data_IF_550824023196
#
_entry.id   IF_550824023196
#
_cell.length_a   1.000
_cell.length_b   1.000
_cell.length_c   1.000
_cell.angle_alpha   90.00
_cell.angle_beta   90.00
_cell.angle_gamma   90.00
#
_symmetry.space_group_name_H-M   'P 1'
#
loop_
_entity.id
_entity.type
_entity.pdbx_description
1 polymer ?
#
# COMPACT_ATOMS: atom_id res chain seq x y z
N UNK A 1 -9.00 21.69 -11.95
CA UNK A 1 -9.18 19.87 -10.64
C UNK A 1 -10.57 19.73 -11.43
N UNK A 2 -11.18 18.81 -11.92
CA UNK A 2 -12.58 18.24 -11.90
C UNK A 2 -13.11 18.05 -9.88
N UNK A 3 -14.16 18.78 -9.97
CA UNK A 3 -14.80 18.91 -8.77
C UNK A 3 -15.30 16.90 -8.53
N UNK A 4 -14.71 16.51 -7.46
CA UNK A 4 -15.07 15.13 -7.24
C UNK A 4 -16.67 14.95 -6.96
N UNK A 5 -17.55 13.97 -8.04
CA UNK A 5 -18.50 14.11 -7.77
C UNK A 5 -19.03 12.93 -7.19
N UNK A 6 -20.51 13.24 -5.88
CA UNK A 6 -20.66 12.55 -4.95
C UNK A 6 -20.51 11.23 -5.60
N UNK A 7 -21.27 10.37 -6.32
CA UNK A 7 -21.09 9.22 -7.04
C UNK A 7 -19.55 8.37 -7.25
N UNK A 8 -18.85 9.47 -7.31
CA UNK A 8 -17.40 8.90 -7.45
C UNK A 8 -16.32 8.50 -6.31
N UNK A 9 -16.86 10.11 -4.80
CA UNK A 9 -16.90 9.87 -3.89
C UNK A 9 -17.10 8.18 -2.85
N UNK A 10 -18.44 8.18 -3.27
CA UNK A 10 -18.92 6.59 -2.32
C UNK A 10 -18.48 5.51 -3.20
N UNK A 11 -17.91 5.61 -4.74
CA UNK A 11 -17.43 4.35 -5.56
C UNK A 11 -16.73 3.72 -4.09
N UNK A 12 -15.70 4.58 -4.49
CA UNK A 12 -14.18 4.78 -4.07
C UNK A 12 -14.19 3.77 -2.80
N UNK A 13 -15.07 5.03 -1.99
CA UNK A 13 -15.77 4.44 -0.75
C UNK A 13 -16.12 2.47 0.01
N UNK A 14 -17.03 2.93 -1.19
CA UNK A 14 -17.49 1.00 -1.36
C UNK A 14 -16.39 0.25 -1.71
N UNK A 15 -15.77 0.42 -2.48
CA UNK A 15 -14.83 -0.27 -3.40
C UNK A 15 -13.90 -0.42 -2.16
N UNK A 16 -13.23 0.09 -1.20
CA UNK A 16 -12.39 -0.01 0.31
C UNK A 16 -13.06 -0.49 1.05
N UNK A 17 -14.41 -0.70 1.61
CA UNK A 17 -15.23 -1.10 2.71
C UNK A 17 -15.92 -2.57 1.83
N UNK A 18 -15.90 -2.88 0.87
CA UNK A 18 -15.48 -4.34 0.17
C UNK A 18 -14.76 -5.04 0.37
N UNK A 19 -13.66 -4.58 -0.08
CA UNK A 19 -12.55 -4.94 0.07
C UNK A 19 -12.03 -5.51 1.67
N UNK A 20 -12.64 -4.56 2.31
CA UNK A 20 -11.73 -4.17 3.89
C UNK A 20 -12.87 -5.63 4.49
N UNK A 21 -14.29 -6.05 4.04
CA UNK A 21 -15.12 -7.17 4.64
C UNK A 21 -13.97 -8.11 4.48
N UNK A 22 -14.17 -8.48 2.71
CA UNK A 22 -13.42 -9.67 2.29
C UNK A 22 -12.52 -9.85 2.51
N UNK A 23 -11.31 -9.09 3.05
CA UNK A 23 -10.07 -9.36 3.95
C UNK A 23 -10.12 -9.56 4.83
N UNK A 24 -10.96 -8.95 5.81
CA UNK A 24 -10.82 -9.68 7.23
C UNK A 24 -11.51 -10.98 7.40
N UNK A 25 -12.07 -11.13 7.00
CA UNK A 25 -12.94 -12.62 6.92
C UNK A 25 -12.16 -13.73 6.16
N UNK A 26 -11.18 -13.29 5.59
CA UNK A 26 -9.71 -14.32 5.12
C UNK A 26 -8.53 -14.11 5.54
N UNK A 27 -8.65 -13.00 6.66
CA UNK A 27 -7.14 -12.82 6.76
C UNK A 27 -6.30 -13.99 7.87
N UNK A 28 -5.67 -13.93 7.66
CA UNK A 28 -4.40 -15.08 8.29
C UNK A 28 -4.75 -15.40 9.78
N UNK A 29 -4.97 -16.55 10.06
CA UNK A 29 -5.06 -16.53 11.62
C UNK A 29 -3.84 -18.07 12.13
N UNK A 30 -3.15 -18.62 11.07
CA UNK A 30 -2.27 -19.50 11.88
C UNK A 30 -1.54 -19.35 10.12
N UNK A 31 -0.35 -20.71 10.56
CA UNK A 31 0.30 -20.45 9.47
C UNK A 31 0.37 -22.17 9.38
N UNK A 32 0.51 -22.55 7.86
CA UNK A 32 0.26 -23.67 7.28
C UNK A 32 1.72 -24.30 7.41
N UNK A 33 1.21 -25.32 7.71
CA UNK A 33 2.89 -26.70 7.50
C UNK A 33 3.59 -26.43 5.86
N UNK A 34 2.99 -26.00 4.72
CA UNK A 34 3.65 -25.63 3.82
C UNK A 34 4.01 -24.44 3.82
N UNK A 35 3.53 -23.40 4.73
CA UNK A 35 4.31 -21.72 4.66
C UNK A 35 5.51 -21.94 4.85
N UNK A 36 5.71 -23.27 6.11
CA UNK A 36 6.55 -23.08 6.97
C UNK A 36 7.81 -23.71 6.15
N UNK A 37 7.67 -24.14 5.41
CA UNK A 37 9.20 -24.61 3.85
C UNK A 37 9.51 -23.31 3.53
N UNK A 38 8.35 -22.32 3.40
CA UNK A 38 8.79 -20.96 2.18
C UNK A 38 9.16 -19.74 3.35
N UNK A 39 10.41 -19.52 3.48
CA UNK A 39 10.93 -19.15 4.73
C UNK A 39 10.32 -17.14 4.41
N UNK A 40 9.77 -16.71 3.63
CA UNK A 40 10.01 -15.35 3.58
C UNK A 40 8.18 -14.86 4.26
N UNK A 41 7.24 -15.70 4.85
CA UNK A 41 6.11 -15.48 5.20
C UNK A 41 6.57 -15.29 6.87
N UNK A 42 6.98 -16.09 7.36
CA UNK A 42 7.59 -16.49 8.77
C UNK A 42 8.82 -15.32 8.91
N UNK A 43 9.81 -15.02 8.10
CA UNK A 43 10.66 -13.90 7.91
C UNK A 43 9.62 -12.32 8.57
N UNK A 44 8.97 -12.05 7.38
CA UNK A 44 8.17 -11.15 7.72
C UNK A 44 7.62 -10.82 8.89
N UNK A 45 7.20 -11.99 9.77
CA UNK A 45 6.49 -11.83 11.07
C UNK A 45 7.27 -11.40 11.84
N UNK A 46 9.04 -12.29 11.98
CA UNK A 46 9.45 -12.29 12.76
C UNK A 46 10.12 -11.04 12.50
N UNK A 47 10.71 -9.74 11.70
CA UNK A 47 10.93 -9.12 11.67
C UNK A 47 10.23 -7.88 12.18
N UNK A 48 8.96 -8.15 11.66
CA UNK A 48 8.03 -6.91 12.51
C UNK A 48 7.71 -7.13 14.09
N UNK A 49 7.59 -8.25 14.42
CA UNK A 49 7.76 -8.53 15.93
C UNK A 49 9.11 -8.17 16.58
N UNK A 50 10.00 -8.39 15.89
CA UNK A 50 11.70 -7.46 16.74
C UNK A 50 11.88 -6.61 16.13
N UNK A 51 11.45 -6.07 15.61
CA UNK A 51 11.66 -4.42 14.91
C UNK A 51 13.27 -4.74 14.25
N UNK A 52 13.48 -5.60 13.48
CA UNK A 52 14.98 -5.41 12.67
C UNK A 52 14.57 -5.04 11.19
N UNK A 53 14.67 -3.89 11.00
CA UNK A 53 14.94 -3.61 10.01
C UNK A 53 15.65 -3.92 8.96
N UNK A 54 16.94 -4.41 9.24
CA UNK A 54 17.86 -5.23 7.86
C UNK A 54 17.54 -6.80 7.23
N UNK A 55 16.48 -6.93 8.17
CA UNK A 55 16.05 -8.34 7.53
C UNK A 55 15.64 -8.82 6.23
N UNK A 56 16.23 -9.66 5.64
CA UNK A 56 15.94 -9.39 4.47
C UNK A 56 14.23 -9.74 4.27
N UNK A 57 13.60 -9.40 3.04
CA UNK A 57 14.20 -8.67 2.36
C UNK A 57 14.22 -6.96 1.74
N UNK A 58 14.39 -6.94 3.06
CA UNK A 58 15.21 -5.09 3.69
C UNK A 58 13.84 -4.07 3.31
N UNK A 59 12.92 -4.08 3.96
CA UNK A 59 12.00 -3.00 4.02
C UNK A 59 11.47 -2.20 5.37
N UNK A 60 12.79 -1.32 5.61
CA UNK A 60 12.98 -0.60 7.21
C UNK A 60 11.05 0.02 7.00
N UNK A 61 10.87 0.60 6.46
CA UNK A 61 9.37 1.16 6.32
C UNK A 61 7.70 0.31 6.63
N UNK A 62 7.94 -0.91 6.05
CA UNK A 62 6.91 -2.21 5.86
C UNK A 62 7.29 -2.77 7.22
N UNK A 63 8.61 -3.20 7.97
CA UNK A 63 8.95 -3.66 9.16
C UNK A 63 8.49 -2.83 10.24
N UNK A 64 8.99 -1.45 10.31
CA UNK A 64 9.11 -0.69 11.54
C UNK A 64 7.47 -0.14 11.92
N UNK A 65 6.76 0.14 10.57
CA UNK A 65 5.80 0.66 10.83
C UNK A 65 4.59 -0.78 11.45
N UNK A 66 4.94 -1.89 10.55
CA UNK A 66 4.37 -3.29 11.54
C UNK A 66 4.47 -3.58 12.38
N UNK A 67 5.79 -3.37 12.96
CA UNK A 67 6.40 -3.50 14.31
C UNK A 67 5.47 -2.09 15.51
N UNK A 68 5.05 -0.98 14.82
CA UNK A 68 4.37 -0.45 15.97
C UNK A 68 3.02 -0.48 15.90
N UNK A 69 2.60 -1.10 14.70
CA UNK A 69 1.44 -1.38 14.22
C UNK A 69 1.02 -2.77 15.17
N UNK A 70 2.01 -4.05 15.09
CA UNK A 70 1.67 -4.82 15.94
C UNK A 70 1.72 -5.05 17.51
N UNK A 71 2.52 -4.12 18.37
CA UNK A 71 2.54 -3.59 19.52
C UNK A 71 1.26 -2.79 19.99
N UNK A 72 1.16 -2.02 18.84
CA UNK A 72 0.08 -0.93 19.29
C UNK A 72 -1.49 -1.53 19.24
N UNK A 73 -1.77 -2.68 18.56
CA UNK A 73 -2.94 -3.16 18.43
C UNK A 73 -2.74 -4.06 19.65
N UNK A 74 -1.57 -5.03 19.99
CA UNK A 74 -1.54 -5.78 20.85
C UNK A 74 -1.67 -5.66 22.31
N UNK A 75 -1.40 -3.79 22.68
CA UNK A 75 -1.43 -3.28 24.37
C UNK A 75 -3.09 -2.86 23.72
N UNK A 76 -3.78 -2.77 23.12
CA UNK A 76 -4.94 -2.85 22.61
C UNK A 76 -6.08 -4.04 22.95
N UNK A 77 -5.52 -5.11 22.51
CA UNK A 77 -5.86 -6.15 22.25
C UNK A 77 -6.01 -7.16 23.10
N UNK A 78 -5.00 -7.01 23.83
CA UNK A 78 -4.21 -8.00 25.08
C UNK A 78 -3.31 -8.65 24.20
N UNK A 79 -2.47 -8.72 25.01
CA UNK A 79 -1.09 -10.30 25.36
C UNK A 79 -1.80 -11.55 24.73
N UNK A 80 -2.64 -11.94 25.25
CA UNK A 80 -3.08 -13.67 24.58
C UNK A 80 -3.78 -13.39 23.33
N UNK A 81 -4.15 -12.18 22.45
CA UNK A 81 -4.85 -12.25 21.21
C UNK A 81 -3.53 -12.60 20.21
N UNK A 82 -4.47 -13.47 19.26
CA UNK A 82 -3.33 -14.50 18.24
C UNK A 82 -2.45 -12.99 17.27
N UNK A 83 -1.54 -13.64 17.41
CA UNK A 83 -0.12 -12.25 17.02
C UNK A 83 -0.50 -12.63 15.53
N UNK A 84 -0.89 -13.70 14.19
CA UNK A 84 -0.40 -13.67 13.13
C UNK A 84 -1.99 -12.84 12.21
N UNK A 85 -3.21 -13.04 12.88
CA UNK A 85 -3.80 -11.68 12.08
C UNK A 85 -3.76 -10.19 12.26
N UNK A 86 -3.11 -10.14 13.84
CA UNK A 86 -2.48 -8.55 13.96
C UNK A 86 -1.59 -8.57 12.86
N UNK A 87 -0.48 -9.21 12.91
CA UNK A 87 0.56 -8.63 11.86
C UNK A 87 -0.60 -8.92 10.20
N UNK A 88 -0.90 -10.10 9.83
CA UNK A 88 -1.19 -9.74 8.84
C UNK A 88 -2.51 -8.31 8.20
N UNK A 89 -3.35 -7.91 9.13
CA UNK A 89 -4.08 -6.80 9.33
C UNK A 89 -3.09 -5.78 8.64
N UNK A 90 -1.92 -5.42 9.01
CA UNK A 90 -0.97 -4.52 8.47
C UNK A 90 -0.75 -4.63 7.17
N UNK A 91 -0.56 -5.38 6.39
CA UNK A 91 -1.06 -5.75 4.79
C UNK A 91 -2.50 -5.78 4.35
N UNK A 92 -3.20 -5.98 4.81
CA UNK A 92 -4.38 -5.84 4.65
C UNK A 92 -4.51 -3.81 4.27
N UNK A 93 -4.52 -2.98 5.96
CA UNK A 93 -4.09 -1.47 5.53
C UNK A 93 -3.51 -1.12 3.82
N UNK A 94 -2.02 -1.44 3.75
CA UNK A 94 -1.44 -1.04 2.32
C UNK A 94 -2.21 -1.85 1.27
N UNK A 95 -3.04 -2.95 0.91
CA UNK A 95 -4.17 -3.55 0.41
C UNK A 95 -4.94 -2.09 0.27
N UNK A 96 -5.87 -1.81 0.97
CA UNK A 96 -6.39 -1.24 0.68
C UNK A 96 -6.34 0.30 0.80
N UNK A 97 -5.22 0.72 0.89
CA UNK A 97 -4.49 2.10 0.50
C UNK A 97 -4.03 2.31 -1.20
N UNK A 98 -3.73 0.68 -1.49
CA UNK A 98 -3.54 0.41 -3.17
C UNK A 98 -4.64 0.32 -3.67
N UNK A 99 -5.77 -0.09 -3.23
CA UNK A 99 -6.92 -0.03 -4.07
C UNK A 99 -7.90 1.09 -4.19
N UNK A 100 -7.45 2.16 -2.93
CA UNK A 100 -8.04 3.47 -3.39
C UNK A 100 -6.82 4.38 -4.32
N UNK A 101 -5.50 4.19 -4.04
CA UNK A 101 -4.78 4.26 -5.06
C UNK A 101 -5.14 4.08 -6.57
N UNK A 102 -5.40 2.90 -6.89
CA UNK A 102 -5.69 2.39 -7.99
C UNK A 102 -6.87 3.15 -8.77
N UNK A 103 -8.03 3.24 -7.66
CA UNK A 103 -9.25 3.74 -8.03
C UNK A 103 -8.87 5.19 -8.38
N UNK A 104 -8.29 5.94 -7.55
CA UNK A 104 -7.77 7.45 -8.18
C UNK A 104 -7.53 7.66 -9.14
N UNK A 105 -6.18 6.68 -9.50
CA UNK A 105 -5.85 6.58 -10.85
C UNK A 105 -6.46 6.26 -11.73
N UNK A 106 -6.99 5.86 -11.96
CA UNK A 106 -8.35 5.01 -13.07
C UNK A 106 -8.81 6.36 -13.34
N UNK A 107 -9.71 7.09 -12.01
CA UNK A 107 -10.58 8.14 -12.39
C UNK A 107 -10.08 8.82 -12.92
N UNK A 108 -8.69 9.65 -11.92
CA UNK A 108 -7.80 10.97 -12.86
C UNK A 108 -7.28 10.94 -14.02
N UNK A 109 -7.23 9.44 -14.90
CA UNK A 109 -7.16 9.50 -16.05
C UNK A 109 -8.27 8.54 -16.79
N UNK A 110 -9.58 8.56 -16.75
CA UNK A 110 -10.69 8.50 -17.59
C UNK A 110 -11.45 9.22 -17.36
N UNK A 111 -11.93 9.80 -16.47
CA UNK A 111 -13.06 10.67 -15.40
C UNK A 111 -14.25 9.91 -15.64
N UNK A 112 -13.93 8.16 -15.28
CA UNK A 112 -14.90 6.99 -15.05
C UNK A 112 -15.14 6.91 -13.84
N UNK A 113 -15.64 6.99 -12.66
CA UNK A 113 -15.85 6.30 -11.64
C UNK A 113 -16.26 4.83 -11.37
N UNK A 114 -16.76 4.37 -12.56
CA UNK A 114 -17.32 3.14 -12.57
C UNK A 114 -16.33 1.84 -13.39
N UNK A 115 -15.31 3.04 -14.10
CA UNK A 115 -13.99 1.58 -14.34
C UNK A 115 -13.10 1.87 -13.80
N UNK A 116 -12.82 3.02 -12.47
CA UNK A 116 -12.29 2.74 -11.44
C UNK A 116 -13.17 1.57 -10.43
N UNK A 117 -13.96 1.31 -10.05
CA UNK A 117 -14.45 0.68 -9.41
C UNK A 117 -14.54 -0.53 -10.18
N UNK A 118 -14.43 -0.87 -11.25
CA UNK A 118 -14.64 -2.19 -12.02
C UNK A 118 -13.21 -2.85 -11.71
N UNK A 119 -12.54 -2.20 -12.18
CA UNK A 119 -10.72 -2.20 -11.93
C UNK A 119 -9.74 -2.31 -11.08
N UNK A 120 -10.62 -1.67 -9.67
CA UNK A 120 -10.20 -1.83 -8.47
C UNK A 120 -10.74 -3.08 -8.02
N UNK A 121 -12.29 -3.60 -7.97
CA UNK A 121 -13.09 -4.76 -7.33
C UNK A 121 -12.39 -5.84 -7.80
N UNK A 122 -12.11 -5.69 -9.20
CA UNK A 122 -11.44 -6.58 -10.13
C UNK A 122 -9.95 -7.37 -9.63
N UNK A 123 -9.26 -6.15 -9.28
CA UNK A 123 -7.86 -6.51 -8.89
C UNK A 123 -7.94 -6.87 -7.23
N UNK A 124 -8.75 -6.47 -6.66
CA UNK A 124 -9.02 -6.81 -5.20
C UNK A 124 -9.07 -8.45 -4.78
N UNK A 125 -9.66 -9.17 -6.23
CA UNK A 125 -10.09 -10.55 -6.00
C UNK A 125 -8.70 -11.41 -6.83
N UNK A 126 -7.75 -10.21 -7.28
CA UNK A 126 -6.68 -11.22 -8.19
C UNK A 126 -5.94 -12.43 -7.05
N UNK A 127 -5.54 -13.48 -7.63
CA UNK A 127 -4.91 -14.30 -6.50
C UNK A 127 -4.07 -13.96 -5.35
N UNK A 128 -2.98 -13.03 -6.75
CA UNK A 128 -1.63 -12.27 -6.00
C UNK A 128 -1.89 -11.35 -4.58
N UNK A 129 -2.60 -10.63 -5.60
CA UNK A 129 -2.95 -9.10 -4.64
C UNK A 129 -3.88 -9.81 -3.25
N UNK A 130 -5.11 -10.65 -3.34
CA UNK A 130 -5.32 -11.10 -2.60
C UNK A 130 -4.96 -11.67 -1.40
N UNK A 131 -4.07 -13.01 -1.71
CA UNK A 131 -3.08 -13.39 -1.12
C UNK A 131 -2.56 -12.67 -0.28
N UNK A 132 -1.50 -11.91 -0.48
CA UNK A 132 -0.79 -10.90 -0.15
C UNK A 132 -1.61 -9.79 0.73
N UNK A 133 -3.08 -9.44 0.46
CA UNK A 133 -3.74 -8.16 1.38
C UNK A 133 -3.77 -9.08 2.62
N UNK A 134 -3.71 -10.89 2.76
CA UNK A 134 -4.34 -11.04 4.06
C UNK A 134 -3.24 -11.98 4.71
N UNK A 135 -2.45 -12.04 4.08
CA UNK A 135 -0.97 -12.78 4.67
C UNK A 135 0.10 -11.23 4.95
N UNK A 136 1.36 -11.73 6.11
CA UNK A 136 2.37 -11.38 6.80
C UNK A 136 3.53 -10.71 5.54
N UNK A 137 2.69 -9.99 4.38
CA UNK A 137 3.97 -9.83 3.49
C UNK A 137 4.18 -8.19 2.20
N UNK A 138 4.92 -7.84 2.16
CA UNK A 138 5.64 -6.10 1.59
C UNK A 138 4.58 -5.72 0.59
N UNK A 139 4.52 -6.91 -0.30
CA UNK A 139 3.87 -6.76 -1.79
C UNK A 139 2.91 -5.69 -2.05
N UNK A 140 1.81 -5.68 -0.74
CA UNK A 140 0.52 -4.82 -1.29
C UNK A 140 1.31 -2.90 -0.40
N UNK A 141 1.97 -2.98 -0.05
CA UNK A 141 2.94 -1.94 0.09
C UNK A 141 3.72 -1.49 -0.84
N UNK A 142 4.38 -2.28 -1.66
CA UNK A 142 5.37 -2.15 -2.96
C UNK A 142 4.21 -1.89 -3.89
N UNK A 143 3.34 -2.16 -4.04
CA UNK A 143 2.03 -1.79 -5.09
C UNK A 143 1.64 -0.61 -4.51
N UNK A 144 1.32 -0.09 -3.24
CA UNK A 144 0.77 1.29 -3.13
C UNK A 144 1.67 1.90 -3.26
N UNK A 145 3.00 1.98 -3.21
CA UNK A 145 4.32 2.60 -3.63
C UNK A 145 4.33 3.14 -4.70
N UNK A 146 4.35 1.81 -5.92
CA UNK A 146 4.23 2.27 -7.24
C UNK A 146 3.44 2.91 -7.42
N UNK A 147 1.79 2.80 -7.18
CA UNK A 147 0.86 3.59 -7.37
C UNK A 147 0.98 5.58 -7.35
N UNK A 148 1.50 5.57 -6.32
CA UNK A 148 1.67 6.75 -5.54
C UNK A 148 2.76 8.08 -6.80
N UNK A 149 3.59 6.52 -6.72
CA UNK A 149 4.95 6.89 -7.85
C UNK A 149 4.32 7.92 -9.02
N UNK A 150 3.44 6.42 -9.51
CA UNK A 150 3.16 6.96 -10.61
C UNK A 150 2.08 7.68 -11.12
N UNK A 151 0.81 8.18 -9.39
CA UNK A 151 -0.10 9.04 -9.81
C UNK A 151 0.48 11.03 -9.03
N UNK A 152 1.70 11.12 -8.28
CA UNK A 152 2.32 12.11 -8.11
C UNK A 152 3.07 12.40 -9.99
N UNK A 153 3.76 11.62 -10.57
CA UNK A 153 4.05 11.63 -11.71
C UNK A 153 3.44 12.31 -12.92
N UNK A 154 2.32 11.56 -12.83
CA UNK A 154 0.74 11.90 -13.58
C UNK A 154 0.16 13.41 -13.33
N UNK A 155 0.00 13.61 -12.19
CA UNK A 155 0.05 15.12 -11.32
C UNK A 155 1.25 16.06 -11.63
N UNK A 156 2.52 15.99 -11.85
CA UNK A 156 3.60 16.83 -12.22
C UNK A 156 3.10 17.01 -13.68
N UNK A 157 3.29 16.12 -14.75
CA UNK A 157 2.96 16.35 -15.96
C UNK A 157 2.27 17.25 -16.06
N UNK A 158 0.84 16.85 -15.39
CA UNK A 158 -0.43 17.52 -15.99
C UNK A 158 -0.35 19.01 -15.23
N UNK A 159 0.48 19.22 -14.06
CA UNK A 159 0.94 20.95 -13.69
C UNK A 159 1.77 21.38 -14.86
N UNK A 160 2.66 20.20 -15.42
CA UNK A 160 3.86 21.92 -16.64
C UNK A 160 2.99 21.56 -17.49
N UNK A 161 1.60 20.97 -18.13
CA UNK A 161 1.03 21.28 -19.01
C UNK A 161 0.12 22.24 -18.93
N UNK A 162 0.05 23.16 -17.54
CA UNK A 162 -1.03 23.68 -17.86
C UNK A 162 -0.23 25.25 -17.33
N UNK A 163 0.93 25.23 -17.17
CA UNK A 163 1.92 26.49 -17.09
C UNK A 163 2.61 26.32 -18.50
N UNK A 164 2.54 25.38 -19.31
CA UNK A 164 3.15 25.75 -20.81
C UNK A 164 1.84 26.45 -21.55
N UNK A 165 0.72 25.95 -21.42
CA UNK A 165 -0.48 26.38 -22.05
C UNK A 165 -1.13 27.92 -21.33
N UNK A 166 0.20 28.25 -20.73
CA UNK A 166 0.33 29.75 -19.78
C UNK A 166 -0.98 29.91 -18.47
N UNK A 167 -1.87 28.71 -18.26
CA UNK A 167 -3.01 28.68 -17.35
C UNK A 167 -2.44 28.85 -16.12
N UNK A 168 -1.17 28.63 -15.94
CA UNK A 168 -0.50 29.02 -14.34
C UNK A 168 1.04 29.91 -14.28
N UNK A 169 0.46 30.70 -13.40
CA UNK A 169 1.66 31.43 -12.97
C UNK A 169 2.58 30.91 -12.07
N UNK A 170 4.19 30.77 -12.63
CA UNK A 170 5.25 30.26 -11.40
C UNK A 170 5.51 28.82 -11.58
N UNK A 171 7.11 28.58 -11.47
CA UNK A 171 7.18 27.14 -10.85
C UNK A 171 6.37 26.17 -10.42
N UNK A 172 5.40 25.53 -10.92
CA UNK A 172 4.63 24.62 -10.40
C UNK A 172 5.00 23.58 -10.52
N UNK A 173 5.37 22.12 -9.30
CA UNK A 173 5.75 21.07 -9.84
C UNK A 173 7.04 20.35 -8.77
N UNK A 174 7.81 21.26 -8.55
CA UNK A 174 8.91 21.30 -7.51
C UNK A 174 8.61 19.99 -6.73
N UNK A 175 6.92 20.27 -5.69
CA UNK A 175 6.90 19.29 -4.65
C UNK A 175 6.53 18.28 -5.11
N UNK A 176 5.78 18.18 -6.15
CA UNK A 176 5.85 16.66 -7.20
C UNK A 176 7.09 16.27 -7.08
N UNK A 177 8.43 16.33 -8.13
CA UNK A 177 9.55 16.03 -8.10
C UNK A 177 10.29 16.00 -6.59
N UNK A 178 10.33 16.69 -5.65
CA UNK A 178 10.89 16.34 -4.56
C UNK A 178 10.01 14.81 -3.91
N UNK A 179 8.49 15.29 -3.56
CA UNK A 179 8.10 13.84 -3.13
C UNK A 179 8.48 12.48 -4.02
N UNK A 180 8.68 12.42 -5.34
CA UNK A 180 9.38 11.69 -6.36
C UNK A 180 10.59 11.41 -5.90
N UNK A 181 11.72 11.92 -5.64
CA UNK A 181 13.19 11.86 -5.40
C UNK A 181 12.81 11.28 -4.50
N UNK A 182 11.88 11.19 -2.98
CA UNK A 182 11.92 10.83 -1.53
C UNK A 182 11.33 9.30 -2.11
N UNK A 183 10.18 9.07 -2.64
CA UNK A 183 9.90 7.59 -2.66
C UNK A 183 10.78 6.94 -3.67
N UNK A 184 11.32 7.41 -4.55
CA UNK A 184 12.81 6.97 -5.42
C UNK A 184 13.65 6.36 -4.34
N UNK A 185 14.34 7.28 -3.31
CA UNK A 185 14.90 7.04 -2.71
C UNK A 185 14.61 5.68 -1.80
N UNK A 186 13.47 6.12 -1.27
CA UNK A 186 12.65 5.17 -0.80
C UNK A 186 12.84 3.37 -0.87
N UNK A 187 12.44 3.63 -2.23
CA UNK A 187 12.30 2.26 -3.35
C UNK A 187 13.73 1.56 -3.32
N UNK A 188 14.73 2.49 -3.39
CA UNK A 188 16.14 2.12 -3.52
C UNK A 188 16.69 1.52 -2.52
N UNK A 189 16.17 2.62 -1.08
CA UNK A 189 16.80 2.08 0.48
C UNK A 189 16.14 0.73 0.35
N UNK A 190 14.74 0.45 0.17
CA UNK A 190 14.19 -1.29 0.14
C UNK A 190 15.12 -2.10 -0.08
N UNK A 191 15.90 -2.13 -1.09
CA UNK A 191 16.81 -2.82 -1.81
C UNK A 191 18.42 -2.41 -1.15
N UNK A 192 18.22 -1.51 -0.82
CA UNK A 192 20.22 -1.57 -0.22
C UNK A 192 20.33 -1.24 1.49
N UNK A 193 19.23 -1.38 2.21
CA UNK A 193 19.07 -1.10 3.62
C UNK A 193 19.46 -2.42 3.64
N UNK A 194 19.72 -3.73 3.21
CA UNK A 194 20.59 -5.22 3.49
C UNK A 194 21.49 -5.25 3.11
N UNK A 195 22.09 -4.40 2.46
CA UNK A 195 23.73 -3.84 2.62
C UNK A 195 24.22 -3.06 3.42
N UNK A 196 23.79 -2.21 4.30
CA UNK A 196 24.55 -1.32 5.16
C UNK A 196 23.95 -2.00 6.23
N UNK A 197 23.09 -2.41 7.12
CA UNK A 197 22.59 -2.55 8.52
C UNK A 197 22.54 -4.61 8.53
N UNK A 198 23.57 -4.71 7.86
CA UNK A 198 23.47 -6.46 7.89
C UNK A 198 24.52 -6.60 8.71
#
# INVERSE_FOLDING_TARGET
MSTSTRPERWAGIALVLLALALYLLTLDNGLRPGELAGGDLVTHQYAQVQGRPSNAPGYPLYTMGGWLWFHGLRAILGVSSNPVPILSSYSTLWALLALWLLYRLIVDLTGRWSLGFLGGAFYAVTYFFWYYAVSTEQYTSAVAQTLVIVLLAFRWERVQDDVDRGQRLGPAGDGYLLALAFLSGLALAHLVTVAFIV
#
